data_IF_601403957598
#
_entry.id   IF_601403957598
#
_cell.length_a   1.000
_cell.length_b   1.000
_cell.length_c   1.000
_cell.angle_alpha   90.00
_cell.angle_beta   90.00
_cell.angle_gamma   90.00
#
_symmetry.space_group_name_H-M   'P 1'
#
loop_
_entity.id
_entity.type
_entity.pdbx_description
1 polymer ?
#
# COMPACT_ATOMS: atom_id res chain seq x y z
N UNK A 1 -3.08 27.78 56.59
CA UNK A 1 -3.82 27.49 57.51
C UNK A 1 -3.73 25.40 57.80
N UNK A 2 -3.28 25.21 58.63
CA UNK A 2 -3.25 24.15 59.88
C UNK A 2 -3.15 22.61 59.32
N UNK A 3 -2.01 22.11 59.80
CA UNK A 3 -1.99 20.37 60.06
C UNK A 3 -3.20 19.76 60.21
N UNK A 4 -3.32 18.78 59.68
CA UNK A 4 -2.80 16.95 60.69
C UNK A 4 -3.27 16.14 60.34
N UNK A 5 -2.41 14.68 60.45
CA UNK A 5 -3.14 13.75 59.90
C UNK A 5 -3.31 13.17 61.45
N UNK A 6 -4.75 12.16 61.58
CA UNK A 6 -5.01 11.41 62.84
C UNK A 6 -4.14 9.89 62.57
N UNK A 7 -3.13 9.69 63.48
CA UNK A 7 -3.25 8.44 63.64
C UNK A 7 -4.13 7.67 64.47
N UNK A 8 -4.51 6.34 64.49
CA UNK A 8 -5.03 5.70 65.48
C UNK A 8 -4.52 4.35 65.41
N UNK A 9 -3.96 4.26 65.96
CA UNK A 9 -3.29 2.79 66.69
C UNK A 9 -4.06 2.06 67.67
N UNK A 10 -4.80 1.33 67.12
CA UNK A 10 -5.66 0.27 68.53
C UNK A 10 -4.65 -0.58 68.61
N UNK A 11 -3.74 -0.75 69.74
CA UNK A 11 -3.14 -2.03 70.24
C UNK A 11 -4.46 -3.08 71.45
N UNK A 12 -4.62 -4.23 70.61
CA UNK A 12 -5.32 -4.66 71.49
C UNK A 12 -4.56 -6.25 71.81
N UNK A 13 -3.83 -6.28 73.21
CA UNK A 13 -3.36 -7.36 73.33
C UNK A 13 -4.72 -8.51 74.01
N UNK A 14 -4.91 -9.52 73.45
CA UNK A 14 -5.29 -10.14 73.57
C UNK A 14 -4.62 -11.91 73.50
N UNK A 15 -4.13 -12.42 74.91
CA UNK A 15 -4.00 -14.02 75.19
C UNK A 15 -3.45 -15.12 74.90
N UNK A 16 -2.79 -15.92 74.79
CA UNK A 16 -2.31 -17.03 74.18
C UNK A 16 -3.72 -17.88 75.15
N UNK A 17 -3.88 -18.60 74.08
CA UNK A 17 -4.76 -19.79 74.36
C UNK A 17 -3.78 -21.11 73.27
N UNK A 18 -3.45 -22.04 73.93
CA UNK A 18 -3.13 -23.55 73.04
C UNK A 18 -4.54 -23.92 72.84
N UNK A 19 -5.50 -24.42 71.59
CA UNK A 19 -5.82 -25.50 71.52
C UNK A 19 -5.44 -26.52 69.89
N UNK A 20 -5.02 -27.38 70.21
CA UNK A 20 -4.38 -28.55 68.94
C UNK A 20 -6.06 -28.57 68.50
N UNK A 21 -6.24 -28.05 67.18
CA UNK A 21 -7.14 -28.90 66.17
C UNK A 21 -6.61 -29.08 65.12
N UNK A 22 -6.40 -30.41 64.98
CA UNK A 22 -6.21 -30.83 63.59
C UNK A 22 -6.80 -30.27 62.19
N UNK A 23 -6.10 -30.61 60.86
CA UNK A 23 -6.96 -30.39 60.13
C UNK A 23 -6.71 -29.22 59.28
N UNK A 24 -5.38 -28.47 59.07
CA UNK A 24 -5.21 -27.44 57.89
C UNK A 24 -5.57 -28.68 56.57
N UNK A 25 -6.03 -28.49 56.12
CA UNK A 25 -6.83 -28.37 54.68
C UNK A 25 -5.32 -28.02 53.83
N UNK A 26 -4.40 -28.36 53.65
CA UNK A 26 -3.06 -27.54 52.97
C UNK A 26 -3.69 -27.18 51.70
N UNK A 27 -4.06 -26.34 51.47
CA UNK A 27 -4.40 -25.69 49.98
C UNK A 27 -2.83 -26.09 49.35
N UNK A 28 -2.75 -26.93 48.72
CA UNK A 28 -1.82 -27.92 47.90
C UNK A 28 -1.59 -27.09 47.20
N UNK A 29 -0.99 -25.68 46.82
CA UNK A 29 -0.45 -24.37 46.58
C UNK A 29 0.00 -25.27 44.90
N UNK A 30 -0.46 -25.28 43.86
CA UNK A 30 -0.26 -25.32 42.30
C UNK A 30 0.66 -24.40 41.83
N UNK A 31 2.18 -24.72 42.00
CA UNK A 31 2.92 -24.14 41.80
C UNK A 31 3.17 -23.64 40.31
N UNK A 32 2.60 -21.89 40.22
CA UNK A 32 2.39 -21.72 38.70
C UNK A 32 3.02 -22.31 37.52
N UNK A 33 2.70 -23.06 36.98
CA UNK A 33 3.84 -24.23 36.03
C UNK A 33 3.70 -23.03 34.61
N UNK A 34 4.72 -22.84 33.96
CA UNK A 34 5.49 -22.00 32.95
C UNK A 34 5.71 -22.94 31.56
N UNK A 35 5.05 -22.29 30.59
CA UNK A 35 5.62 -22.83 29.09
C UNK A 35 7.04 -22.41 29.10
N UNK A 36 7.70 -23.55 28.50
CA UNK A 36 9.42 -23.70 27.72
C UNK A 36 9.42 -23.67 26.48
N UNK A 37 10.76 -23.02 25.81
CA UNK A 37 10.46 -22.80 24.30
C UNK A 37 11.16 -24.16 23.91
N UNK A 38 10.55 -24.67 22.65
CA UNK A 38 11.24 -25.93 22.11
C UNK A 38 11.41 -25.44 20.83
N UNK A 39 11.25 -24.66 20.23
CA UNK A 39 11.68 -23.78 18.76
C UNK A 39 11.70 -22.29 18.67
N UNK A 40 13.18 -21.90 18.34
CA UNK A 40 12.74 -20.61 17.76
C UNK A 40 13.47 -20.14 16.60
N UNK A 41 13.31 -19.89 15.53
CA UNK A 41 13.66 -19.95 13.85
C UNK A 41 13.29 -18.81 13.40
N UNK A 42 14.27 -18.15 12.89
CA UNK A 42 14.11 -16.82 11.52
C UNK A 42 13.13 -17.48 10.66
N UNK A 43 12.28 -16.66 10.47
CA UNK A 43 11.79 -16.78 9.19
C UNK A 43 12.99 -16.14 7.97
N UNK A 44 12.29 -17.41 6.72
CA UNK A 44 13.16 -17.61 5.50
C UNK A 44 12.60 -17.39 4.38
N UNK A 45 10.94 -17.27 4.45
CA UNK A 45 9.94 -16.88 3.58
C UNK A 45 10.41 -15.87 3.09
N UNK A 46 10.05 -15.34 1.54
CA UNK A 46 10.50 -14.48 1.00
C UNK A 46 9.77 -12.69 1.94
N UNK A 47 10.62 -11.74 1.69
CA UNK A 47 10.60 -10.60 2.58
C UNK A 47 8.98 -9.88 2.54
N UNK A 48 8.28 -10.18 1.30
CA UNK A 48 7.07 -8.94 0.83
C UNK A 48 5.80 -10.13 1.61
N UNK A 49 6.42 -11.51 1.89
CA UNK A 49 5.05 -12.08 2.06
C UNK A 49 4.87 -12.43 3.76
N UNK A 50 5.33 -11.56 4.17
CA UNK A 50 5.58 -11.79 5.79
C UNK A 50 4.59 -10.18 6.25
N UNK A 51 4.39 -9.36 5.75
CA UNK A 51 3.76 -8.43 6.46
C UNK A 51 2.31 -8.96 6.86
N UNK A 52 2.55 -8.63 8.01
CA UNK A 52 0.87 -8.62 8.96
C UNK A 52 0.70 -7.36 9.85
N UNK A 53 -1.01 -7.98 9.61
CA UNK A 53 -1.54 -6.84 10.94
C UNK A 53 -1.50 -7.45 12.42
N UNK A 54 -1.54 -6.34 13.14
CA UNK A 54 -1.92 -6.58 14.68
C UNK A 54 -3.34 -6.91 14.99
N UNK A 55 -4.44 -7.60 15.29
CA UNK A 55 -5.54 -7.45 15.93
C UNK A 55 -6.24 -7.29 17.36
N UNK A 56 -5.60 -6.84 17.96
CA UNK A 56 -5.95 -6.47 19.25
C UNK A 56 -6.51 -7.83 19.92
N UNK A 57 -6.48 -8.91 19.41
CA UNK A 57 -7.22 -10.01 20.81
C UNK A 57 -5.83 -10.52 21.49
N UNK A 58 -4.99 -10.27 21.28
CA UNK A 58 -3.65 -10.68 22.08
C UNK A 58 -2.81 -9.45 22.40
N UNK A 59 -1.99 -9.69 23.64
CA UNK A 59 -1.02 -8.66 23.94
C UNK A 59 0.63 -8.54 22.76
N UNK A 60 1.71 -7.66 22.86
CA UNK A 60 2.53 -8.25 22.23
C UNK A 60 3.26 -7.97 23.90
N UNK A 61 4.42 -8.74 23.75
CA UNK A 61 5.19 -9.15 24.94
C UNK A 61 6.77 -9.27 24.78
N UNK A 62 7.62 -9.12 25.77
CA UNK A 62 9.48 -9.45 25.94
C UNK A 62 9.26 -10.31 24.95
N UNK A 63 9.05 -11.67 25.13
CA UNK A 63 9.26 -13.14 25.21
C UNK A 63 7.98 -13.66 25.45
N UNK A 64 8.01 -15.14 24.40
CA UNK A 64 6.67 -15.69 24.17
C UNK A 64 5.39 -15.39 25.48
N UNK A 65 4.23 -15.20 25.57
CA UNK A 65 3.58 -14.84 26.65
C UNK A 65 3.02 -15.58 28.12
N UNK A 66 3.36 -16.73 27.41
CA UNK A 66 3.27 -18.14 28.70
C UNK A 66 4.52 -18.69 29.30
N UNK A 67 5.71 -17.87 28.75
CA UNK A 67 6.95 -18.14 29.81
C UNK A 67 7.34 -17.38 30.70
N UNK A 68 8.17 -17.59 31.92
CA UNK A 68 8.42 -17.26 33.13
C UNK A 68 9.14 -15.97 32.79
N UNK A 69 8.22 -14.78 33.30
CA UNK A 69 8.93 -13.47 33.06
C UNK A 69 8.86 -12.77 31.43
N UNK A 70 7.56 -13.21 31.02
CA UNK A 70 7.15 -12.34 29.91
C UNK A 70 6.59 -11.07 30.64
N UNK A 71 7.06 -9.99 30.26
CA UNK A 71 6.22 -8.69 30.23
C UNK A 71 5.54 -8.43 28.97
N UNK A 72 4.53 -7.43 29.29
CA UNK A 72 3.68 -6.77 28.40
C UNK A 72 4.92 -5.11 27.61
N UNK A 73 4.92 -5.26 26.46
CA UNK A 73 5.02 -4.39 25.81
C UNK A 73 4.48 -3.39 24.92
N UNK A 74 3.59 -3.64 24.39
CA UNK A 74 1.78 -3.14 23.90
C UNK A 74 0.90 -4.20 24.62
N UNK A 75 0.19 -3.01 25.13
CA UNK A 75 -1.84 -4.33 25.73
C UNK A 75 -2.01 -4.57 24.50
N UNK A 76 -3.08 -5.33 24.74
CA UNK A 76 -4.40 -5.51 24.01
C UNK A 76 -5.05 -4.37 23.06
N UNK A 77 -5.54 -3.61 24.09
CA UNK A 77 -6.13 -1.91 23.62
C UNK A 77 -5.29 -0.89 22.95
N UNK A 78 -4.09 -0.90 23.21
CA UNK A 78 -3.03 -0.47 22.84
C UNK A 78 -2.85 -1.01 20.94
N UNK A 79 -2.42 -2.23 21.14
CA UNK A 79 -2.51 -3.07 19.61
C UNK A 79 -4.11 -2.83 18.51
N UNK A 80 -5.06 -2.99 19.50
CA UNK A 80 -6.85 -2.34 18.58
C UNK A 80 -6.57 -1.24 17.70
N UNK A 81 -5.52 -0.04 19.00
CA UNK A 81 -5.71 1.05 18.31
C UNK A 81 -4.77 1.60 16.79
N UNK A 82 -3.67 0.52 17.40
CA UNK A 82 -2.66 0.13 16.16
C UNK A 82 -3.14 -0.35 14.55
N UNK A 83 -4.24 -1.46 15.02
CA UNK A 83 -4.76 -2.34 13.83
C UNK A 83 -5.55 -1.35 12.77
N UNK A 84 -6.38 -0.56 13.56
CA UNK A 84 -6.93 0.13 12.80
C UNK A 84 -6.39 1.69 12.16
N UNK A 85 -4.94 2.06 12.54
CA UNK A 85 -4.46 3.60 12.50
C UNK A 85 -4.19 3.59 10.91
N UNK A 86 -4.33 4.68 10.11
CA UNK A 86 -4.35 5.28 8.86
C UNK A 86 -3.20 5.70 8.43
N UNK A 87 -1.95 5.30 8.96
CA UNK A 87 -0.59 5.57 8.83
C UNK A 87 0.29 3.99 8.68
N UNK A 88 1.12 4.04 7.26
CA UNK A 88 1.52 2.69 6.92
C UNK A 88 2.67 2.88 8.14
N UNK A 89 3.37 3.37 8.40
CA UNK A 89 4.36 3.39 9.43
C UNK A 89 3.70 2.79 10.65
N UNK A 90 2.52 2.05 10.74
CA UNK A 90 1.81 1.46 11.67
C UNK A 90 1.83 0.03 11.17
N UNK A 91 2.02 -0.37 9.44
CA UNK A 91 2.71 -1.46 9.14
C UNK A 91 3.46 -2.78 10.23
N UNK A 92 3.34 -3.76 9.97
CA UNK A 92 3.78 -4.75 10.99
C UNK A 92 4.94 -6.05 9.84
N UNK A 93 5.97 -6.25 10.40
CA UNK A 93 6.35 -7.69 9.66
C UNK A 93 6.55 -8.74 10.94
N UNK A 94 6.18 -10.09 10.06
CA UNK A 94 6.77 -11.01 11.41
C UNK A 94 8.25 -11.35 10.67
N UNK A 95 9.17 -11.79 11.61
CA UNK A 95 10.70 -12.23 11.32
C UNK A 95 10.98 -13.52 12.02
N UNK A 96 10.34 -13.60 13.26
CA UNK A 96 11.16 -15.00 13.74
C UNK A 96 9.87 -15.84 14.04
N UNK A 97 9.92 -17.16 14.38
CA UNK A 97 8.53 -18.12 14.59
C UNK A 97 9.20 -18.74 15.87
N UNK A 98 8.36 -19.20 16.90
CA UNK A 98 8.92 -19.84 18.16
C UNK A 98 7.49 -20.63 18.37
N UNK A 99 7.61 -22.21 18.82
CA UNK A 99 6.75 -23.25 19.39
C UNK A 99 7.10 -23.14 21.02
N UNK A 100 6.33 -23.27 21.76
CA UNK A 100 6.20 -24.09 23.40
C UNK A 100 5.93 -25.58 23.51
N UNK A 101 6.56 -25.87 24.23
CA UNK A 101 6.29 -27.23 25.56
C UNK A 101 4.95 -27.41 25.08
N UNK A 102 4.17 -26.55 25.16
CA UNK A 102 2.57 -26.48 25.04
C UNK A 102 1.87 -26.34 23.50
N UNK A 103 2.61 -26.72 23.02
CA UNK A 103 2.28 -26.31 21.00
C UNK A 103 1.55 -25.02 20.86
N UNK A 104 1.96 -24.08 21.94
CA UNK A 104 1.69 -22.64 21.14
C UNK A 104 2.76 -21.99 19.98
N UNK A 105 2.28 -21.35 19.45
CA UNK A 105 3.21 -21.03 18.37
C UNK A 105 2.80 -19.23 18.54
N UNK A 106 4.14 -18.52 19.12
CA UNK A 106 4.52 -16.98 19.01
C UNK A 106 5.05 -16.50 17.87
N UNK A 107 5.04 -15.02 17.41
CA UNK A 107 5.95 -14.61 15.96
C UNK A 107 6.56 -13.34 16.45
N UNK A 108 7.30 -13.42 16.27
CA UNK A 108 8.67 -11.97 16.74
C UNK A 108 8.03 -11.18 15.89
N UNK A 109 7.84 -9.71 16.13
CA UNK A 109 6.87 -9.06 15.34
C UNK A 109 7.62 -7.56 15.35
N UNK A 110 7.81 -6.96 14.53
CA UNK A 110 8.17 -5.34 14.50
C UNK A 110 7.47 -4.56 13.84
N UNK A 111 6.95 -3.04 13.94
CA UNK A 111 5.96 -2.34 13.24
C UNK A 111 7.37 -1.37 11.93
N UNK A 112 6.59 -0.62 11.13
CA UNK A 112 7.93 -0.57 10.04
C UNK A 112 8.37 1.21 10.53
N UNK A 113 7.84 1.67 11.73
CA UNK A 113 8.53 2.87 12.30
C UNK A 113 9.32 2.20 13.64
N UNK A 114 9.47 1.37 13.88
CA UNK A 114 10.03 0.23 14.71
C UNK A 114 9.98 0.59 16.36
N UNK A 115 8.99 1.76 16.65
CA UNK A 115 8.37 1.95 17.71
C UNK A 115 8.01 0.43 18.74
N UNK A 116 7.70 -0.11 18.19
CA UNK A 116 7.16 -1.80 18.72
C UNK A 116 7.99 -2.61 18.23
N UNK A 117 8.12 -3.73 19.18
CA UNK A 117 9.20 -5.12 18.66
C UNK A 117 8.58 -6.26 19.91
N UNK A 118 7.99 -7.27 19.49
CA UNK A 118 8.13 -8.18 20.73
C UNK A 118 7.49 -9.67 19.73
N UNK A 119 7.02 -10.13 20.86
CA UNK A 119 6.24 -12.00 20.09
C UNK A 119 4.72 -11.68 20.61
N UNK A 120 4.15 -12.22 19.92
CA UNK A 120 2.70 -11.88 20.01
C UNK A 120 2.08 -13.78 19.51
N UNK A 121 1.59 -13.53 20.54
CA UNK A 121 0.68 -14.93 20.15
C UNK A 121 -0.09 -15.29 18.93
N UNK A 122 0.52 -16.34 17.65
CA UNK A 122 -0.03 -16.92 16.62
C UNK A 122 -0.72 -18.24 16.75
N UNK A 123 -1.17 -18.61 17.81
CA UNK A 123 -2.10 -19.73 17.25
C UNK A 123 -1.11 -21.05 17.57
N UNK A 124 -1.45 -22.17 16.90
CA UNK A 124 -0.93 -23.83 17.62
C UNK A 124 -0.05 -24.30 15.77
N UNK A 125 -0.40 -23.07 14.93
CA UNK A 125 0.15 -23.42 13.54
C UNK A 125 1.36 -22.39 13.30
N UNK A 126 2.45 -23.12 12.75
CA UNK A 126 3.61 -22.39 12.30
C UNK A 126 3.41 -21.83 10.72
N UNK A 127 2.86 -22.88 9.70
CA UNK A 127 2.40 -22.23 8.62
C UNK A 127 1.40 -21.13 8.10
N UNK A 128 1.04 -20.50 9.27
CA UNK A 128 -0.12 -19.39 8.99
C UNK A 128 -0.22 -18.57 10.30
N UNK A 129 -0.22 -17.11 9.72
CA UNK A 129 -0.25 -15.94 10.61
C UNK A 129 -2.01 -16.14 11.44
N UNK A 130 -1.55 -16.60 13.03
CA UNK A 130 -3.28 -16.37 13.41
C UNK A 130 -2.65 -15.99 14.85
N UNK A 131 -4.04 -16.13 15.25
CA UNK A 131 -4.40 -15.88 16.64
C UNK A 131 -4.14 -13.70 17.20
N UNK A 132 -2.92 -13.37 17.26
CA UNK A 132 -2.73 -12.01 17.25
C UNK A 132 -2.67 -11.13 16.40
N UNK A 133 -2.11 -11.63 14.91
CA UNK A 133 -2.11 -10.92 13.75
C UNK A 133 -2.66 -11.68 13.04
N UNK A 134 -2.52 -11.15 11.81
CA UNK A 134 -3.26 -11.58 10.26
C UNK A 134 -2.30 -11.53 9.33
N UNK A 135 -2.60 -12.05 8.56
CA UNK A 135 -1.38 -11.43 7.03
C UNK A 135 -2.13 -9.92 6.61
N UNK A 136 -1.32 -9.15 5.98
CA UNK A 136 -1.35 -7.82 5.48
C UNK A 136 -1.33 -7.96 4.17
N UNK A 137 -1.62 -7.32 3.28
CA UNK A 137 -1.61 -6.56 2.50
C UNK A 137 -0.64 -5.42 2.44
N UNK A 138 -0.20 -4.54 2.42
CA UNK A 138 0.26 -3.04 2.68
C UNK A 138 -0.09 -2.11 1.25
N UNK A 139 -0.52 -3.18 -0.11
CA UNK A 139 -0.74 -2.48 -1.10
C UNK A 139 -1.80 -3.25 -1.41
N UNK A 140 -2.84 -2.65 -1.93
CA UNK A 140 -4.06 -3.14 -3.19
C UNK A 140 -4.17 -2.26 -4.35
N UNK A 141 -4.08 -3.47 -5.49
CA UNK A 141 -4.51 -3.07 -7.08
C UNK A 141 -5.43 -1.76 -7.12
N UNK A 142 -5.44 -0.37 -7.75
CA UNK A 142 -6.06 0.34 -7.74
C UNK A 142 -7.48 -0.43 -8.63
N UNK A 143 -8.55 0.53 -7.85
CA UNK A 143 -9.96 0.09 -8.10
C UNK A 143 -10.14 0.35 -9.50
N UNK A 144 -10.15 -0.02 -10.73
CA UNK A 144 -10.52 -0.14 -12.11
C UNK A 144 -12.01 1.23 -11.97
N UNK A 145 -12.03 2.23 -13.01
CA UNK A 145 -12.85 2.85 -13.71
C UNK A 145 -13.26 2.23 -14.77
N UNK A 146 -14.54 1.16 -14.48
CA UNK A 146 -15.24 0.98 -15.56
C UNK A 146 -15.19 1.95 -16.48
N UNK A 147 -14.45 2.19 -17.88
CA UNK A 147 -15.29 2.84 -18.76
C UNK A 147 -16.70 2.61 -19.19
N UNK A 148 -17.65 3.61 -19.21
CA UNK A 148 -18.92 3.87 -19.68
C UNK A 148 -19.21 3.36 -20.65
N UNK A 149 -18.83 1.81 -21.41
CA UNK A 149 -19.51 1.33 -22.68
C UNK A 149 -20.42 0.35 -22.37
N UNK A 150 -21.84 0.64 -22.47
CA UNK A 150 -23.06 -0.08 -21.87
C UNK A 150 -22.96 -1.50 -22.38
N UNK A 151 -22.61 -2.52 -21.89
CA UNK A 151 -23.52 -3.78 -22.37
C UNK A 151 -23.92 -4.57 -20.82
N UNK A 152 -25.07 -4.63 -20.81
CA UNK A 152 -26.04 -5.26 -20.06
C UNK A 152 -25.33 -6.80 -20.18
N UNK A 153 -25.07 -7.60 -18.97
CA UNK A 153 -25.60 -9.19 -18.36
C UNK A 153 -24.58 -9.21 -17.11
N UNK A 154 -25.71 -10.02 -16.64
CA UNK A 154 -26.13 -10.25 -14.92
C UNK A 154 -25.25 -11.47 -14.88
N UNK A 155 -24.36 -12.04 -14.12
CA UNK A 155 -24.65 -13.02 -12.91
C UNK A 155 -23.61 -12.83 -11.82
N UNK A 156 -23.97 -13.35 -10.73
CA UNK A 156 -22.51 -13.98 -9.71
C UNK A 156 -22.28 -13.33 -8.53
N UNK A 157 -23.18 -13.74 -7.41
CA UNK A 157 -22.96 -13.33 -6.06
C UNK A 157 -21.76 -13.84 -5.36
N UNK A 158 -21.02 -12.69 -4.46
CA UNK A 158 -20.05 -13.24 -3.71
C UNK A 158 -20.20 -12.12 -2.66
N UNK A 159 -21.03 -12.44 -1.04
CA UNK A 159 -21.32 -11.43 -0.41
C UNK A 159 -19.82 -10.98 0.20
N UNK A 160 -18.82 -9.85 0.34
CA UNK A 160 -17.68 -9.17 0.84
C UNK A 160 -18.75 -8.15 1.66
N UNK A 161 -18.73 -8.07 3.03
CA UNK A 161 -18.81 -6.82 3.66
C UNK A 161 -17.92 -6.08 3.34
N UNK A 162 -18.54 -4.65 2.80
CA UNK A 162 -18.79 -3.13 2.28
C UNK A 162 -17.90 -2.87 3.61
N UNK A 163 -16.57 -2.19 3.02
CA UNK A 163 -15.90 -1.60 4.01
C UNK A 163 -16.12 -0.53 3.19
N UNK A 164 -16.89 0.96 3.53
CA UNK A 164 -16.88 2.28 3.19
C UNK A 164 -15.58 3.06 2.95
N UNK A 165 -15.22 3.35 2.09
CA UNK A 165 -13.84 4.09 2.13
C UNK A 165 -13.99 5.89 1.90
N UNK A 166 -13.63 6.41 2.69
CA UNK A 166 -13.81 8.26 2.31
C UNK A 166 -13.15 8.26 1.21
N UNK A 167 -13.85 9.64 0.27
CA UNK A 167 -13.40 9.93 -0.70
C UNK A 167 -12.04 10.62 -0.44
N UNK A 168 -10.87 10.36 -1.59
CA UNK A 168 -9.87 11.14 -2.46
C UNK A 168 -9.34 10.21 -2.78
N UNK A 169 -9.07 10.38 -4.27
CA UNK A 169 -7.89 9.72 -5.60
C UNK A 169 -7.76 7.64 -5.33
N UNK A 170 -8.45 7.33 -5.64
CA UNK A 170 -8.89 5.62 -5.38
C UNK A 170 -9.51 5.14 -6.83
N UNK A 171 -9.10 6.09 -7.90
CA UNK A 171 -9.43 5.47 -9.51
C UNK A 171 -7.99 5.09 -10.38
N UNK A 172 -8.26 4.28 -10.81
CA UNK A 172 -7.08 3.73 -11.87
C UNK A 172 -6.95 4.58 -12.61
N UNK A 173 -5.37 5.32 -13.03
CA UNK A 173 -5.55 5.74 -14.45
C UNK A 173 -6.22 5.27 -16.07
N UNK A 174 -6.83 6.25 -16.18
CA UNK A 174 -7.37 6.18 -17.58
C UNK A 174 -5.75 6.26 -18.60
N UNK A 175 -6.41 5.75 -19.41
CA UNK A 175 -5.42 5.30 -20.89
C UNK A 175 -4.50 6.66 -21.21
N UNK A 176 -5.32 7.47 -21.41
CA UNK A 176 -4.29 8.76 -21.39
C UNK A 176 -3.91 9.26 -20.37
N UNK A 177 -3.99 9.34 -18.77
CA UNK A 177 -2.83 9.04 -17.87
C UNK A 177 -1.81 8.55 -18.14
N UNK A 178 -1.84 6.81 -18.68
CA UNK A 178 -0.77 5.85 -18.33
C UNK A 178 -0.10 6.24 -19.69
N UNK A 179 -0.70 6.89 -20.69
CA UNK A 179 0.28 7.64 -21.92
C UNK A 179 0.57 8.79 -21.92
N UNK A 180 0.60 9.47 -20.79
CA UNK A 180 1.11 10.40 -20.25
C UNK A 180 2.59 10.72 -20.15
N UNK A 181 2.91 11.82 -20.49
CA UNK A 181 5.14 11.88 -19.99
C UNK A 181 4.80 13.56 -18.69
N UNK A 182 5.06 12.92 -17.69
CA UNK A 182 5.21 13.53 -16.51
C UNK A 182 6.43 14.53 -16.43
N UNK A 183 6.43 15.17 -15.28
CA UNK A 183 7.76 15.55 -14.82
C UNK A 183 7.32 15.80 -12.70
N UNK A 184 8.25 15.43 -12.03
CA UNK A 184 7.91 15.80 -10.68
C UNK A 184 8.08 17.49 -10.18
N UNK A 185 6.55 17.50 -9.55
CA UNK A 185 6.62 18.63 -9.54
C UNK A 185 7.07 20.12 -8.51
N UNK A 186 7.55 19.18 -7.66
CA UNK A 186 8.65 19.97 -6.92
C UNK A 186 9.77 18.88 -6.24
N UNK A 187 10.93 18.49 -7.38
CA UNK A 187 11.61 17.79 -7.23
C UNK A 187 12.65 18.36 -5.76
N UNK A 188 13.34 17.94 -5.52
CA UNK A 188 13.89 17.85 -4.17
C UNK A 188 13.83 16.95 -3.00
N UNK A 189 14.51 17.14 -1.85
CA UNK A 189 14.79 16.15 -0.64
C UNK A 189 13.58 15.73 0.06
N UNK A 190 12.29 16.21 0.28
CA UNK A 190 10.83 15.82 1.41
C UNK A 190 11.15 14.26 1.04
N UNK A 191 10.21 13.88 2.11
CA UNK A 191 10.64 12.34 2.45
C UNK A 191 9.30 11.93 2.95
N UNK A 192 8.02 12.04 1.60
CA UNK A 192 6.35 12.31 2.45
C UNK A 192 6.01 11.68 0.44
N UNK A 193 6.85 11.28 -0.38
CA UNK A 193 6.19 11.16 -1.43
C UNK A 193 6.16 12.17 -2.53
N UNK A 194 6.60 13.67 -2.32
CA UNK A 194 5.88 14.22 -3.35
C UNK A 194 7.19 15.01 -3.73
N UNK A 195 8.26 14.59 -3.73
CA UNK A 195 9.73 15.26 -4.17
C UNK A 195 10.80 14.24 -5.12
N UNK A 196 10.62 13.11 -3.98
CA UNK A 196 11.76 11.68 -4.78
C UNK A 196 11.00 10.27 -5.13
N UNK A 197 11.59 9.43 -5.13
CA UNK A 197 11.49 7.92 -5.47
C UNK A 197 11.41 7.00 -4.55
N UNK A 198 10.71 5.70 -4.14
CA UNK A 198 10.89 4.95 -3.51
C UNK A 198 10.83 3.20 -4.08
N UNK A 199 11.78 2.26 -3.59
CA UNK A 199 11.99 1.34 -4.18
C UNK A 199 10.54 0.35 -3.93
N UNK A 200 9.64 1.05 -3.22
CA UNK A 200 8.37 0.28 -2.65
C UNK A 200 7.55 1.71 -2.54
N UNK A 201 6.15 1.59 -2.41
CA UNK A 201 5.69 2.74 -2.24
C UNK A 201 6.01 3.57 -0.49
N UNK A 202 5.91 4.11 -0.12
CA UNK A 202 6.52 5.09 1.16
C UNK A 202 5.78 3.71 2.43
N UNK A 203 6.24 3.34 3.09
CA UNK A 203 5.90 2.53 4.27
C UNK A 203 5.55 1.06 4.09
N UNK A 204 5.22 0.75 2.72
CA UNK A 204 4.27 -0.46 2.64
C UNK A 204 5.75 -1.65 2.24
N UNK A 205 6.96 -1.96 2.64
CA UNK A 205 8.02 -3.09 2.74
C UNK A 205 8.82 -2.40 3.66
N UNK A 206 8.93 -3.30 4.55
CA UNK A 206 9.86 -3.29 6.06
C UNK A 206 11.09 -3.47 5.49
N UNK A 207 12.00 -1.92 5.99
CA UNK A 207 13.50 -1.96 5.48
C UNK A 207 13.38 -1.36 4.14
N UNK A 208 12.80 -1.12 3.67
CA UNK A 208 12.73 -0.16 2.53
C UNK A 208 12.36 1.16 2.09
N UNK A 209 13.21 2.15 1.12
CA UNK A 209 13.20 3.10 1.63
C UNK A 209 13.46 3.84 0.25
N UNK A 210 13.38 5.10 0.53
CA UNK A 210 14.19 6.11 -1.36
C UNK A 210 15.03 5.88 -1.83
N UNK A 211 14.74 5.58 -3.29
CA UNK A 211 15.64 5.11 -4.14
C UNK A 211 16.89 6.46 -4.59
N UNK A 212 16.52 7.49 -4.08
CA UNK A 212 17.25 8.62 -3.91
C UNK A 212 17.34 9.84 -3.07
N UNK A 213 17.51 10.28 -2.34
CA UNK A 213 17.77 10.96 -1.27
C UNK A 213 17.42 12.53 -1.64
N UNK A 214 18.14 12.85 -2.91
CA UNK A 214 18.02 13.88 -3.35
C UNK A 214 17.79 13.94 -5.04
N UNK A 215 16.10 14.23 -5.44
CA UNK A 215 15.76 14.34 -6.53
C UNK A 215 15.97 16.07 -7.53
N UNK A 216 16.58 16.96 -6.72
CA UNK A 216 16.60 18.30 -7.23
C UNK A 216 17.48 17.93 -8.58
N UNK A 217 18.22 17.14 -9.18
CA UNK A 217 19.21 16.82 -10.34
C UNK A 217 18.28 16.17 -11.33
N UNK A 218 17.17 15.92 -11.11
CA UNK A 218 15.76 15.58 -12.20
C UNK A 218 14.94 16.50 -11.94
N UNK A 219 15.38 17.29 -11.70
CA UNK A 219 13.94 18.60 -11.64
C UNK A 219 13.50 18.95 -13.01
N UNK A 220 13.92 18.44 -14.24
CA UNK A 220 13.84 18.99 -15.51
C UNK A 220 13.67 17.60 -16.57
N UNK A 221 13.65 16.32 -15.96
CA UNK A 221 13.53 14.69 -16.35
C UNK A 221 11.92 14.71 -16.22
N UNK A 222 11.79 13.55 -17.57
CA UNK A 222 10.01 13.62 -17.93
C UNK A 222 10.13 11.44 -17.62
N UNK A 223 9.08 11.03 -16.99
CA UNK A 223 8.86 10.36 -16.42
C UNK A 223 7.57 9.73 -17.09
N UNK A 224 7.56 8.00 -18.11
CA UNK A 224 6.62 7.24 -17.95
C UNK A 224 6.06 6.45 -16.75
N UNK A 225 5.17 6.35 -16.59
CA UNK A 225 4.28 5.74 -15.67
C UNK A 225 4.40 4.48 -15.98
N UNK A 226 4.72 3.28 -15.43
CA UNK A 226 5.38 2.00 -15.59
C UNK A 226 4.30 1.15 -15.23
N UNK A 227 3.72 1.36 -13.52
CA UNK A 227 2.90 0.46 -12.81
C UNK A 227 2.00 1.45 -11.69
N UNK A 228 0.96 1.05 -11.08
CA UNK A 228 0.31 1.60 -10.07
C UNK A 228 -0.32 1.08 -9.22
N UNK A 229 -0.30 1.47 -7.69
CA UNK A 229 -0.86 0.88 -6.64
C UNK A 229 -1.39 1.46 -5.36
N UNK A 230 -2.30 0.96 -4.84
CA UNK A 230 -2.69 2.01 -3.74
C UNK A 230 -2.29 1.60 -2.21
N UNK A 231 -1.90 2.39 -1.54
CA UNK A 231 -1.46 1.91 -0.39
C UNK A 231 -2.68 1.62 0.70
N UNK A 232 -2.61 0.28 1.63
CA UNK A 232 -4.22 0.10 2.32
C UNK A 232 -4.31 0.67 3.43
N UNK A 233 -3.17 1.53 4.18
CA UNK A 233 -3.70 2.37 5.13
C UNK A 233 -4.11 3.71 4.74
N UNK A 234 -3.06 4.34 4.21
CA UNK A 234 -3.34 5.68 3.92
C UNK A 234 -4.65 5.85 1.88
N UNK A 235 -4.50 5.16 1.83
CA UNK A 235 -5.93 4.63 0.54
C UNK A 235 -5.55 6.20 -0.80
N UNK A 236 -3.83 6.40 -0.92
CA UNK A 236 -3.43 6.93 -1.71
C UNK A 236 -2.75 6.28 -2.90
N UNK A 237 -2.74 7.00 -3.75
CA UNK A 237 -2.39 5.75 -5.46
C UNK A 237 -0.71 6.74 -5.63
N UNK A 238 -0.11 5.31 -5.51
CA UNK A 238 1.32 5.79 -5.83
C UNK A 238 1.50 4.94 -7.43
N UNK A 239 2.66 5.38 -8.29
CA UNK A 239 2.99 5.10 -9.25
C UNK A 239 4.30 4.75 -9.63
N UNK A 240 5.17 3.57 -10.30
CA UNK A 240 5.87 3.40 -10.47
C UNK A 240 6.46 4.74 -11.93
N UNK A 241 7.25 5.18 -11.96
CA UNK A 241 8.19 5.80 -13.06
C UNK A 241 9.42 5.71 -13.48
N UNK A 242 9.06 5.64 -14.78
CA UNK A 242 10.52 5.07 -15.25
C UNK A 242 11.13 6.64 -16.47
N UNK A 243 12.11 6.79 -15.82
CA UNK A 243 12.73 8.10 -16.68
C UNK A 243 12.88 7.91 -17.79
N UNK A 244 12.84 8.68 -19.10
CA UNK A 244 12.98 9.03 -19.94
C UNK A 244 14.52 9.76 -20.42
N UNK A 245 15.22 10.04 -19.48
CA UNK A 245 16.35 10.70 -19.92
C UNK A 245 17.74 10.43 -19.20
N UNK A 246 18.51 9.87 -19.71
CA UNK A 246 19.76 9.28 -19.69
C UNK A 246 20.76 9.82 -19.10
N UNK A 247 20.80 11.12 -18.75
CA UNK A 247 21.44 12.26 -18.22
C UNK A 247 22.01 11.86 -16.72
N UNK A 248 21.28 11.42 -15.76
CA UNK A 248 21.71 11.01 -14.83
C UNK A 248 21.54 9.36 -14.10
N UNK A 249 21.65 8.58 -15.00
CA UNK A 249 21.77 7.13 -14.89
C UNK A 249 20.03 6.57 -14.38
N UNK A 250 19.17 7.51 -14.84
CA UNK A 250 17.30 6.87 -14.36
C UNK A 250 17.56 6.59 -12.91
N UNK A 251 18.50 6.62 -11.78
CA UNK A 251 18.41 6.11 -10.24
C UNK A 251 17.29 6.61 -9.56
N UNK A 252 17.04 7.57 -10.16
CA UNK A 252 15.33 7.65 -10.18
C UNK A 252 14.28 7.16 -9.96
N UNK A 253 14.21 6.11 -10.95
CA UNK A 253 13.38 4.62 -11.42
C UNK A 253 12.82 4.29 -9.94
N UNK A 254 11.56 4.66 -9.90
CA UNK A 254 10.68 4.24 -8.53
C UNK A 254 9.41 4.66 -8.59
N UNK A 255 8.50 4.44 -7.27
CA UNK A 255 7.46 4.51 -6.95
C UNK A 255 7.29 6.41 -5.97
N UNK A 256 6.23 6.93 -6.60
CA UNK A 256 6.33 8.21 -6.05
C UNK A 256 4.53 8.47 -6.24
N UNK A 257 3.84 8.88 -5.11
CA UNK A 257 2.42 9.32 -5.41
C UNK A 257 2.12 10.18 -6.41
N UNK A 258 1.03 9.80 -7.36
CA UNK A 258 0.59 9.85 -8.31
C UNK A 258 0.31 11.36 -8.60
N UNK A 259 -0.15 12.06 -7.25
CA UNK A 259 -0.51 13.80 -6.71
C UNK A 259 0.67 14.29 -7.21
N UNK A 260 1.96 13.91 -7.28
CA UNK A 260 3.16 14.82 -7.06
C UNK A 260 3.74 15.12 -8.78
N UNK A 261 2.93 14.46 -9.61
CA UNK A 261 3.61 14.41 -11.03
C UNK A 261 2.44 15.50 -11.71
N UNK A 262 3.12 16.47 -12.63
CA UNK A 262 2.48 17.28 -13.33
C UNK A 262 2.36 16.99 -14.50
N UNK A 263 1.54 16.41 -15.22
CA UNK A 263 1.47 16.08 -16.89
C UNK A 263 2.25 16.71 -17.46
N UNK A 264 2.95 16.95 -18.53
CA UNK A 264 3.61 17.87 -19.61
C UNK A 264 2.71 18.01 -20.63
N UNK A 265 2.72 19.04 -21.42
CA UNK A 265 1.09 19.13 -21.86
C UNK A 265 1.82 17.88 -23.48
N UNK A 266 0.44 17.01 -23.64
CA UNK A 266 0.79 16.26 -24.15
C UNK A 266 0.88 16.67 -26.02
N UNK A 267 1.88 16.04 -26.61
CA UNK A 267 2.47 15.17 -27.96
C UNK A 267 0.79 14.39 -27.76
N UNK A 268 -0.54 14.84 -28.37
CA UNK A 268 -1.06 13.27 -28.20
C UNK A 268 -1.07 12.02 -28.91
N UNK A 269 -0.50 10.83 -27.54
CA UNK A 269 -0.86 9.93 -28.17
C UNK A 269 -1.25 9.77 -29.59
N UNK A 270 -0.95 9.24 -30.77
CA UNK A 270 -1.14 8.79 -32.09
C UNK A 270 -1.65 7.32 -31.52
N UNK A 271 -2.99 7.41 -32.20
CA UNK A 271 -3.43 5.53 -32.13
C UNK A 271 -2.72 5.08 -33.17
N UNK A 272 -2.62 3.41 -32.64
CA UNK A 272 -2.19 3.10 -33.95
C UNK A 272 -3.46 3.20 -35.42
N UNK A 273 -2.63 3.48 -36.10
CA UNK A 273 -2.96 3.36 -37.58
C UNK A 273 -3.29 1.85 -38.40
N UNK A 274 -4.29 0.93 -38.42
CA UNK A 274 -4.26 0.11 -38.88
C UNK A 274 -3.20 -0.27 -40.48
N UNK A 275 -2.40 -1.31 -40.57
CA UNK A 275 -2.06 -1.19 -42.39
C UNK A 275 -2.96 -1.13 -42.88
N UNK A 276 -4.18 -1.03 -43.22
CA UNK A 276 -5.22 -0.36 -44.60
C UNK A 276 -6.01 0.45 -44.12
N UNK A 277 -5.41 1.61 -43.30
CA UNK A 277 -5.85 2.73 -42.53
C UNK A 277 -4.56 4.34 -43.61
N UNK A 278 -5.08 5.03 -43.64
CA UNK A 278 -4.75 6.28 -43.51
C UNK A 278 -5.05 7.41 -42.56
N UNK A 279 -4.10 7.68 -42.07
CA UNK A 279 -4.71 8.83 -40.66
C UNK A 279 -4.42 10.24 -41.59
N UNK A 280 -5.26 11.01 -41.61
CA UNK A 280 -5.42 12.54 -41.87
C UNK A 280 -5.06 13.80 -40.28
N UNK A 281 -4.23 13.93 -39.82
CA UNK A 281 -4.24 14.78 -38.97
C UNK A 281 -4.36 16.31 -39.27
N UNK A 282 -5.14 16.95 -38.79
CA UNK A 282 -5.42 18.66 -39.25
C UNK A 282 -4.79 19.36 -37.86
N UNK A 283 -3.67 20.09 -38.47
CA UNK A 283 -3.23 21.15 -37.58
C UNK A 283 -3.36 22.89 -37.35
N UNK A 284 -3.42 23.39 -36.25
CA UNK A 284 -2.63 24.83 -36.43
C UNK A 284 -2.19 25.59 -36.74
N UNK A 285 -1.94 26.84 -37.08
CA UNK A 285 -0.79 27.16 -37.50
C UNK A 285 0.48 27.16 -36.69
N UNK A 286 0.43 26.56 -35.41
CA UNK A 286 1.59 26.57 -34.42
C UNK A 286 1.98 24.86 -34.60
N UNK A 287 1.34 24.02 -35.66
CA UNK A 287 1.55 22.43 -35.88
C UNK A 287 0.82 21.98 -34.80
N UNK A 288 0.30 21.89 -33.54
CA UNK A 288 -0.56 21.71 -32.94
C UNK A 288 -1.59 20.94 -33.43
N UNK A 289 -1.72 19.53 -33.84
CA UNK A 289 -3.11 18.59 -33.81
C UNK A 289 -3.99 19.01 -33.34
N UNK A 290 -5.28 19.66 -34.07
CA UNK A 290 -6.60 19.75 -33.72
C UNK A 290 -7.67 18.86 -33.68
N UNK A 291 -7.28 17.70 -34.57
CA UNK A 291 -8.48 16.59 -35.06
C UNK A 291 -7.63 15.63 -36.15
N UNK A 292 -7.82 14.17 -35.61
CA UNK A 292 -7.71 13.33 -36.66
C UNK A 292 -8.64 12.33 -37.44
N UNK A 293 -8.55 12.18 -38.52
CA UNK A 293 -9.53 10.87 -38.66
C UNK A 293 -9.00 9.84 -39.69
N UNK A 294 -9.40 8.73 -39.38
CA UNK A 294 -9.03 7.40 -39.55
C UNK A 294 -9.69 7.02 -41.09
N UNK A 295 -8.98 7.33 -42.29
CA UNK A 295 -9.52 6.37 -43.40
C UNK A 295 -9.34 5.24 -43.80
N UNK A 296 -10.16 3.70 -43.71
CA UNK A 296 -9.50 2.64 -43.57
C UNK A 296 -9.94 2.48 -45.19
N UNK A 297 -9.47 1.49 -45.94
CA UNK A 297 -9.50 1.46 -47.10
C UNK A 297 -10.61 -0.11 -46.90
N UNK A 298 -11.71 0.52 -47.50
CA UNK A 298 -12.98 -0.63 -47.81
C UNK A 298 -12.55 -1.80 -48.76
N UNK A 299 -12.24 -2.61 -48.59
CA UNK A 299 -11.85 -3.53 -49.87
C UNK A 299 -12.41 -3.95 -50.97
N UNK A 300 -12.77 -2.90 -51.55
CA UNK A 300 -12.67 -2.98 -53.16
C UNK A 300 -12.08 -2.14 -54.20
N UNK A 301 -11.50 -0.70 -53.02
CA UNK A 301 -10.78 -0.03 -53.89
C UNK A 301 -9.56 -0.52 -54.95
N UNK A 302 -9.83 0.15 -56.11
CA UNK A 302 -8.52 -0.29 -57.13
C UNK A 302 -7.94 1.36 -57.30
N UNK A 303 -6.63 0.67 -58.44
CA UNK A 303 -6.33 1.87 -58.37
C UNK A 303 -6.64 2.91 -59.52
N UNK A 304 -6.52 4.21 -59.11
CA UNK A 304 -7.65 5.04 -59.54
C UNK A 304 -8.46 5.74 -59.18
N UNK A 305 -9.26 4.77 -58.20
CA UNK A 305 -10.40 5.32 -57.46
C UNK A 305 -10.39 6.39 -56.49
N UNK A 306 -11.40 7.47 -56.71
CA UNK A 306 -11.17 8.51 -55.64
C UNK A 306 -12.12 7.98 -54.46
N UNK A 307 -11.16 8.25 -53.03
CA UNK A 307 -10.95 7.91 -51.91
C UNK A 307 -11.95 9.13 -50.81
N UNK A 308 -12.48 10.21 -51.90
CA UNK A 308 -12.95 11.11 -51.08
C UNK A 308 -12.81 12.92 -51.85
N UNK A 309 -14.10 13.28 -51.20
CA UNK A 309 -13.95 14.45 -51.74
C UNK A 309 -14.04 16.08 -50.94
N UNK A 310 -12.96 16.72 -50.80
CA UNK A 310 -12.92 18.03 -49.77
C UNK A 310 -13.50 19.15 -50.01
N UNK A 311 -14.94 19.52 -49.59
CA UNK A 311 -15.58 20.71 -49.82
C UNK A 311 -14.49 21.96 -49.71
N UNK A 312 -14.97 23.27 -50.35
CA UNK A 312 -14.98 24.42 -49.29
C UNK A 312 -16.09 24.79 -49.01
N UNK A 313 -16.04 25.59 -48.18
CA UNK A 313 -17.59 25.93 -47.24
C UNK A 313 -16.62 27.23 -47.58
N UNK A 314 -17.88 28.02 -48.79
CA UNK A 314 -17.82 29.37 -49.07
C UNK A 314 -17.91 30.63 -48.10
N UNK A 315 -18.26 30.08 -47.12
CA UNK A 315 -18.82 30.76 -45.72
C UNK A 315 -17.37 31.46 -44.98
N UNK A 316 -16.38 30.68 -45.14
CA UNK A 316 -15.20 31.03 -43.79
C UNK A 316 -13.75 30.07 -44.09
N UNK A 317 -13.69 30.03 -45.44
CA UNK A 317 -12.05 30.03 -46.03
C UNK A 317 -11.23 28.98 -45.72
N UNK A 318 -12.25 27.91 -45.59
CA UNK A 318 -10.90 26.66 -45.45
C UNK A 318 -10.55 26.11 -46.79
N UNK A 319 -9.69 25.14 -46.34
CA UNK A 319 -8.32 24.33 -47.39
C UNK A 319 -8.88 23.06 -48.25
N UNK A 320 -8.54 22.48 -48.97
CA UNK A 320 -8.92 21.11 -49.49
C UNK A 320 -7.73 19.99 -50.06
N UNK A 321 -7.59 19.35 -49.54
CA UNK A 321 -6.64 18.36 -50.15
C UNK A 321 -6.96 17.23 -50.90
N UNK A 322 -6.44 16.69 -52.03
CA UNK A 322 -6.42 15.10 -52.79
C UNK A 322 -5.87 14.76 -52.68
N UNK A 323 -5.46 13.04 -52.60
CA UNK A 323 -4.80 12.01 -52.60
C UNK A 323 -4.84 11.13 -53.82
N UNK A 324 -4.21 10.77 -54.61
CA UNK A 324 -4.58 9.91 -55.13
C UNK A 324 -3.11 8.70 -55.04
N UNK A 325 -3.73 7.49 -55.47
CA UNK A 325 -2.72 6.31 -54.82
C UNK A 325 -2.19 5.66 -56.45
N UNK A 326 -1.05 6.18 -56.23
CA UNK A 326 -0.25 5.79 -57.87
C UNK A 326 -0.17 4.29 -58.06
#
# INVERSE_FOLDING_TARGET
>A
MKKSLKKTLFAGVAALSFVAVAGTTSTNASAKSYAKVTSNKALTTDATTRNVNVNGTNALYTKAGTLKGAKTVASKTTLVGLKDNKTGQKNWRAYRVATTNRGSVYYKVVSFDKTYRGWIYGGKSTSTFAGGIAKYSTTTDVAGTTSATASNSSSASATSASFQTPSNQTTALTDAQKNATYKITKAGTANDGTATTYSYPAWTEYKKGRTVTDATPYANDTFKVTDQTTRTREGDLWVKIADTNATNGQKINGWIKYSALTATDQTPAQTPVADTAVRLNFTDASGKTIKSVDYTKLGAAKKGDNLGSLTQNKTTGGLRLDFELC
#
